data_IF_563598242015
#
_entry.id   IF_563598242015
#
_cell.length_a   1.000
_cell.length_b   1.000
_cell.length_c   1.000
_cell.angle_alpha   90.00
_cell.angle_beta   90.00
_cell.angle_gamma   90.00
#
_symmetry.space_group_name_H-M   'P 1'
#
loop_
_entity.id
_entity.type
_entity.pdbx_description
1 polymer ?
#
# COMPACT_ATOMS: atom_id res chain seq x y z
N UNK A 1 59.06 -42.97 -27.11
CA UNK A 1 58.85 -41.44 -26.07
C UNK A 1 57.49 -40.84 -26.32
N UNK A 2 56.25 -41.69 -25.62
CA UNK A 2 54.69 -41.43 -26.12
C UNK A 2 54.34 -41.23 -24.68
N UNK A 3 54.40 -39.40 -24.42
CA UNK A 3 53.43 -38.56 -23.42
C UNK A 3 53.18 -37.53 -23.55
N UNK A 4 52.60 -37.55 -24.61
CA UNK A 4 51.49 -36.42 -25.16
C UNK A 4 49.93 -36.32 -25.07
N UNK A 5 49.42 -37.01 -24.36
CA UNK A 5 47.67 -37.42 -24.09
C UNK A 5 47.07 -37.12 -22.93
N UNK A 6 47.62 -35.97 -22.38
CA UNK A 6 46.54 -36.74 -20.93
C UNK A 6 46.32 -35.04 -20.25
N UNK A 7 46.70 -34.37 -21.12
CA UNK A 7 46.57 -32.75 -21.12
C UNK A 7 44.70 -32.07 -21.14
N UNK A 8 44.06 -32.89 -21.22
CA UNK A 8 42.72 -32.32 -21.13
C UNK A 8 42.54 -31.63 -19.87
N UNK A 9 42.80 -30.50 -19.68
CA UNK A 9 42.70 -29.87 -17.58
C UNK A 9 41.52 -29.97 -17.52
N UNK A 10 41.51 -29.93 -16.22
CA UNK A 10 40.25 -29.57 -15.08
C UNK A 10 39.12 -29.04 -16.04
N UNK A 11 38.16 -29.52 -15.95
CA UNK A 11 37.00 -28.87 -16.52
C UNK A 11 36.56 -27.89 -15.50
N UNK A 12 36.95 -26.46 -15.52
CA UNK A 12 36.37 -25.49 -14.35
C UNK A 12 34.36 -25.84 -14.08
N UNK A 13 34.57 -25.78 -12.97
CA UNK A 13 33.13 -26.73 -12.59
C UNK A 13 32.13 -25.14 -13.25
N UNK A 14 31.64 -25.53 -13.82
CA UNK A 14 30.05 -24.20 -14.85
C UNK A 14 29.20 -23.41 -13.38
N UNK A 15 29.43 -22.29 -13.67
CA UNK A 15 29.30 -21.30 -13.03
C UNK A 15 28.06 -21.50 -13.28
N UNK A 16 27.02 -21.29 -12.05
CA UNK A 16 25.71 -21.16 -12.00
C UNK A 16 25.26 -20.14 -12.10
N UNK A 17 24.27 -19.63 -13.14
CA UNK A 17 23.98 -18.46 -14.00
C UNK A 17 22.73 -18.16 -12.88
N UNK A 18 22.20 -19.33 -12.10
CA UNK A 18 21.11 -19.15 -10.99
C UNK A 18 21.64 -17.71 -10.08
N UNK A 19 20.76 -16.36 -10.63
CA UNK A 19 20.46 -15.55 -9.59
C UNK A 19 20.05 -15.41 -8.36
N UNK A 20 20.39 -16.76 -7.40
CA UNK A 20 19.33 -16.59 -6.61
C UNK A 20 18.88 -15.26 -5.30
N UNK A 21 17.62 -15.04 -5.19
CA UNK A 21 16.75 -14.27 -4.38
C UNK A 21 16.42 -13.01 -5.07
N UNK A 22 14.96 -12.76 -4.79
CA UNK A 22 14.37 -11.44 -5.37
C UNK A 22 14.33 -10.60 -4.04
N UNK A 23 14.89 -9.75 -3.37
CA UNK A 23 14.58 -9.21 -1.88
C UNK A 23 14.29 -8.31 -2.78
N UNK A 24 12.64 -8.26 -1.71
CA UNK A 24 11.46 -7.38 -1.28
C UNK A 24 12.05 -6.19 -0.66
N UNK A 25 11.74 -4.92 -1.07
CA UNK A 25 12.46 -4.22 -0.72
C UNK A 25 11.89 -2.93 0.95
N UNK A 26 11.54 -4.12 1.40
CA UNK A 26 10.61 -4.21 2.72
C UNK A 26 10.72 -2.78 3.90
N UNK A 27 11.97 -2.57 3.41
CA UNK A 27 12.32 -1.78 4.45
C UNK A 27 12.25 -0.02 3.78
N UNK A 28 11.93 0.14 2.64
CA UNK A 28 10.97 1.63 2.04
C UNK A 28 9.66 1.62 2.43
N UNK A 29 9.40 2.05 3.36
CA UNK A 29 7.98 2.93 3.91
C UNK A 29 7.87 3.94 3.90
N UNK A 30 7.02 4.31 3.16
CA UNK A 30 6.56 5.88 2.45
C UNK A 30 6.06 6.84 3.94
N UNK A 31 6.77 8.06 3.99
CA UNK A 31 6.30 8.86 4.75
C UNK A 31 6.73 8.66 5.85
N UNK A 32 8.24 7.68 5.74
CA UNK A 32 8.95 7.64 7.15
C UNK A 32 10.43 8.86 7.34
N UNK A 33 10.93 8.79 8.06
CA UNK A 33 11.76 9.71 8.23
C UNK A 33 12.65 9.45 7.30
N UNK A 34 13.02 8.42 6.87
CA UNK A 34 13.95 7.94 6.07
C UNK A 34 13.59 8.05 4.37
N UNK A 35 12.31 8.13 4.62
CA UNK A 35 11.48 7.76 2.88
C UNK A 35 10.76 8.87 3.27
N UNK A 36 10.43 10.28 3.23
CA UNK A 36 9.58 11.40 3.00
C UNK A 36 8.68 11.31 1.74
N UNK A 37 7.70 11.38 1.73
CA UNK A 37 6.45 12.26 0.60
C UNK A 37 7.07 12.79 -0.10
N UNK A 38 7.06 12.65 -1.46
CA UNK A 38 7.24 13.91 -2.24
C UNK A 38 6.05 14.34 -2.97
N UNK A 39 5.62 15.50 -2.72
CA UNK A 39 4.34 16.12 -2.65
C UNK A 39 4.42 17.39 -3.65
N UNK A 40 3.34 17.96 -4.53
CA UNK A 40 3.37 18.71 -5.22
C UNK A 40 2.22 19.63 -5.12
N UNK A 41 2.32 20.40 -5.15
CA UNK A 41 1.06 21.57 -4.80
C UNK A 41 1.65 22.77 -5.20
N UNK A 42 -0.33 23.40 -6.05
CA UNK A 42 -0.29 24.74 -6.71
C UNK A 42 0.01 25.95 -5.72
N UNK A 43 -0.37 26.10 -5.26
CA UNK A 43 -0.81 27.21 -4.13
C UNK A 43 -0.05 27.52 -2.65
N UNK A 44 0.01 28.12 -2.22
CA UNK A 44 0.81 28.58 -0.62
C UNK A 44 -0.12 27.80 0.12
N UNK A 45 -1.48 28.29 0.09
CA UNK A 45 -2.46 27.77 0.75
C UNK A 45 -2.81 26.45 1.25
N UNK A 46 -2.48 25.54 -0.30
CA UNK A 46 -3.18 24.33 0.02
C UNK A 46 -1.65 23.82 0.31
N UNK A 47 -0.55 24.14 0.18
CA UNK A 47 0.48 23.72 0.89
C UNK A 47 0.64 23.71 2.82
N UNK A 48 -0.11 24.65 2.73
CA UNK A 48 0.05 24.60 4.82
C UNK A 48 -1.37 23.62 5.14
N UNK A 49 -2.86 23.55 3.69
CA UNK A 49 -3.68 22.08 4.61
C UNK A 49 -3.09 21.22 4.06
N UNK A 50 -2.02 20.99 3.44
CA UNK A 50 -1.48 19.44 3.21
C UNK A 50 -0.30 18.93 4.33
N UNK A 51 0.18 20.22 4.70
CA UNK A 51 1.22 19.97 5.80
C UNK A 51 0.73 19.70 7.31
N UNK A 52 -0.66 20.50 7.15
CA UNK A 52 -1.11 20.36 9.24
C UNK A 52 -1.90 18.54 8.66
N UNK A 53 -2.21 18.22 7.56
CA UNK A 53 -2.67 16.61 7.35
C UNK A 53 -1.81 15.65 7.32
N UNK A 54 -0.71 16.29 6.91
CA UNK A 54 0.67 15.30 7.43
C UNK A 54 1.20 15.32 8.33
N UNK A 55 1.01 16.50 9.59
CA UNK A 55 1.13 16.36 10.54
C UNK A 55 0.25 15.35 11.55
N UNK A 56 -1.14 15.67 11.35
CA UNK A 56 -2.29 14.90 11.83
C UNK A 56 -2.51 13.71 11.49
N UNK A 57 -1.64 12.58 10.47
CA UNK A 57 -1.01 11.67 10.34
C UNK A 57 0.28 11.22 10.69
N UNK A 58 0.93 12.12 11.35
CA UNK A 58 2.15 11.68 11.83
C UNK A 58 3.48 11.12 10.86
N UNK A 59 3.11 11.80 9.78
CA UNK A 59 3.88 11.19 7.95
C UNK A 59 5.19 12.44 8.05
N UNK A 60 6.43 11.92 7.23
CA UNK A 60 6.77 12.91 7.28
C UNK A 60 6.54 13.12 5.38
N UNK A 61 6.90 14.50 4.80
CA UNK A 61 6.59 14.96 3.34
C UNK A 61 7.22 15.81 2.96
N UNK A 62 7.89 16.20 2.20
CA UNK A 62 8.69 17.60 1.43
C UNK A 62 7.46 17.91 0.35
N UNK A 63 6.98 19.22 0.48
CA UNK A 63 5.66 19.61 -0.26
C UNK A 63 6.91 20.82 -1.16
N UNK A 64 7.03 21.23 -2.53
CA UNK A 64 7.07 21.74 -3.62
C UNK A 64 5.95 22.30 -4.07
N UNK A 65 6.00 23.71 -4.09
CA UNK A 65 5.26 24.51 -4.96
C UNK A 65 5.54 24.41 -6.61
N UNK A 66 4.67 24.38 -7.01
CA UNK A 66 4.63 24.41 -8.59
C UNK A 66 3.52 25.22 -9.37
N UNK A 67 4.00 26.49 -9.29
CA UNK A 67 2.85 27.81 -9.73
C UNK A 67 2.95 28.21 -11.41
N UNK A 68 3.58 27.12 -12.54
CA UNK A 68 3.02 27.07 -13.49
C UNK A 68 2.21 27.16 -13.79
N UNK A 69 1.26 27.68 -14.82
CA UNK A 69 0.02 27.39 -15.38
C UNK A 69 -0.82 26.37 -16.17
N UNK A 70 -0.99 25.40 -15.55
CA UNK A 70 -1.66 24.18 -16.10
C UNK A 70 -0.39 22.57 -15.29
N UNK A 71 0.16 23.21 -13.78
CA UNK A 71 0.34 22.67 -12.91
C UNK A 71 -0.45 21.42 -12.52
N UNK A 72 -0.52 20.17 -12.43
CA UNK A 72 -0.72 19.37 -11.57
C UNK A 72 -0.32 18.60 -10.25
N UNK A 73 -1.65 18.83 -9.44
CA UNK A 73 -1.05 18.40 -7.78
C UNK A 73 -0.47 16.93 -7.81
N UNK A 74 0.17 16.92 -7.43
CA UNK A 74 0.74 15.35 -7.00
C UNK A 74 0.58 14.93 -5.56
N UNK A 75 -0.27 14.48 -5.20
CA UNK A 75 -0.95 14.27 -3.57
C UNK A 75 -1.39 12.76 -3.68
N UNK A 76 -1.67 12.20 -4.80
CA UNK A 76 -2.07 10.98 -4.66
C UNK A 76 -1.20 10.06 -3.83
N UNK A 77 -0.14 10.10 -3.30
CA UNK A 77 0.37 9.21 -2.28
C UNK A 77 -0.25 9.20 -0.88
N UNK A 78 -0.08 10.79 -0.24
CA UNK A 78 -0.86 11.59 0.90
C UNK A 78 -2.52 10.57 0.60
N UNK A 79 -3.05 10.66 -0.07
CA UNK A 79 -4.60 10.47 -0.12
C UNK A 79 -4.42 8.57 0.01
N UNK A 80 -3.89 8.39 -0.78
CA UNK A 80 -3.57 6.68 -0.63
C UNK A 80 -3.56 6.01 0.97
N UNK A 81 -2.67 6.82 1.66
CA UNK A 81 -2.01 6.55 2.95
C UNK A 81 -3.44 6.80 3.71
N UNK A 82 -3.95 7.69 3.82
CA UNK A 82 -4.78 8.38 4.49
C UNK A 82 -6.29 7.24 4.37
N UNK A 83 -6.61 6.78 3.03
CA UNK A 83 -7.60 6.08 3.10
C UNK A 83 -7.11 4.89 3.47
N UNK A 84 -6.49 4.39 3.55
CA UNK A 84 -5.84 3.30 3.70
C UNK A 84 -5.95 3.16 5.27
N UNK A 85 -5.35 3.93 6.03
CA UNK A 85 -5.82 4.44 7.75
C UNK A 85 -6.81 4.04 8.26
N UNK A 86 -8.40 4.56 7.30
CA UNK A 86 -9.35 4.59 7.76
C UNK A 86 -9.78 3.08 7.71
N UNK A 87 -10.04 2.61 9.11
CA UNK A 87 -10.36 1.22 8.89
C UNK A 87 -11.86 1.54 8.49
N UNK A 88 -12.43 0.03 7.31
CA UNK A 88 -13.77 0.19 7.45
C UNK A 88 -15.11 -1.07 8.33
N UNK A 89 -15.66 0.01 9.07
CA UNK A 89 -16.47 -0.64 10.03
C UNK A 89 -17.13 -1.42 9.61
N UNK A 90 -16.94 -2.42 9.33
CA UNK A 90 -18.07 -3.67 9.03
C UNK A 90 -19.19 -4.05 10.25
N UNK A 91 -20.39 -3.63 9.99
CA UNK A 91 -21.47 -3.47 10.94
C UNK A 91 -21.59 -5.19 11.08
N UNK A 92 -21.49 -5.89 12.42
CA UNK A 92 -21.52 -7.29 12.62
C UNK A 92 -23.38 -7.44 12.45
N UNK A 93 -23.16 -8.33 11.86
CA UNK A 93 -24.09 -9.06 11.24
C UNK A 93 -25.21 -9.66 12.89
N UNK A 94 -26.36 -9.09 13.25
CA UNK A 94 -27.42 -9.10 14.47
C UNK A 94 -27.19 -11.27 14.58
N UNK A 95 -27.42 -11.35 15.58
CA UNK A 95 -27.33 -12.71 15.74
C UNK A 95 -28.96 -13.10 15.21
N UNK A 96 -28.56 -14.63 15.06
CA UNK A 96 -30.17 -15.10 14.75
C UNK A 96 -31.95 -14.79 15.62
N UNK A 97 -31.42 -13.82 16.72
CA UNK A 97 -33.14 -13.63 17.38
C UNK A 97 -32.60 -12.25 17.15
N UNK A 98 -31.82 -11.28 17.30
CA UNK A 98 -31.36 -10.32 17.42
C UNK A 98 -32.15 -9.28 16.51
N UNK A 99 -33.35 -8.21 16.77
CA UNK A 99 -33.69 -7.23 16.29
C UNK A 99 -32.87 -7.09 14.74
N UNK A 100 -33.56 -7.27 13.59
CA UNK A 100 -32.94 -7.23 12.17
C UNK A 100 -32.70 -5.79 11.86
N UNK A 101 -31.47 -5.45 11.38
CA UNK A 101 -30.77 -4.22 10.81
C UNK A 101 -31.51 -3.53 9.76
N UNK A 102 -32.52 -4.01 9.29
CA UNK A 102 -33.14 -3.42 8.52
C UNK A 102 -34.54 -2.72 8.76
N UNK A 103 -34.44 -2.36 10.03
CA UNK A 103 -35.57 -1.85 10.86
C UNK A 103 -37.23 -2.33 11.27
N UNK A 104 -37.27 -3.46 10.48
CA UNK A 104 -38.46 -4.64 10.88
C UNK A 104 -38.94 -4.96 12.06
N UNK A 105 -38.08 -4.77 13.29
CA UNK A 105 -38.45 -4.94 14.58
C UNK A 105 -38.28 -6.50 14.66
N UNK A 106 -38.93 -6.92 13.27
CA UNK A 106 -38.63 -8.53 13.27
C UNK A 106 -37.19 -9.42 13.76
N UNK A 107 -37.13 -10.21 14.43
CA UNK A 107 -35.94 -11.30 14.80
C UNK A 107 -35.19 -11.96 13.27
N UNK A 108 -33.78 -11.40 13.17
CA UNK A 108 -32.93 -11.53 12.10
C UNK A 108 -33.37 -12.74 11.24
N UNK A 109 -33.18 -14.17 11.52
CA UNK A 109 -33.75 -15.27 10.79
C UNK A 109 -34.92 -15.37 10.60
N UNK A 110 -36.03 -14.50 11.01
CA UNK A 110 -37.06 -14.03 10.64
C UNK A 110 -37.29 -12.81 9.37
N UNK A 111 -36.08 -12.43 8.91
CA UNK A 111 -36.56 -11.12 8.38
C UNK A 111 -34.73 -11.54 7.28
N UNK A 112 -34.33 -10.70 7.45
CA UNK A 112 -32.93 -10.97 6.33
C UNK A 112 -31.76 -11.45 5.92
N UNK A 113 -31.69 -12.93 7.02
CA UNK A 113 -31.14 -14.06 7.16
C UNK A 113 -32.45 -14.89 6.31
N UNK A 114 -33.53 -14.65 5.79
CA UNK A 114 -34.17 -15.73 5.13
C UNK A 114 -33.98 -14.84 3.19
N UNK A 115 -33.95 -14.13 3.32
CA UNK A 115 -33.81 -13.43 2.05
C UNK A 115 -32.58 -13.47 0.93
N UNK A 116 -31.47 -14.11 1.75
CA UNK A 116 -30.11 -14.90 1.30
C UNK A 116 -29.87 -16.04 0.86
N UNK A 117 -30.94 -16.88 0.54
CA UNK A 117 -31.26 -18.38 0.14
C UNK A 117 -32.23 -18.78 -1.22
N UNK A 118 -31.83 -17.47 -1.48
CA UNK A 118 -32.35 -17.49 -3.19
C UNK A 118 -31.42 -17.36 -4.11
#
# INVERSE_FOLDING_TARGET
>A
MSDKFFFQGRQDARQSNLKFGYERNANRIPGSKKYPLSLVVTSEERKQEVQSAVAEAHLFAEVKIDSREGAVESIFELTALLVRKQAVKVVKVPARNDPCNCGSGKKYKKCCALTLTL
#
